data_IF_849322544230
#
_entry.id   IF_849322544230
#
_cell.length_a   1.000
_cell.length_b   1.000
_cell.length_c   1.000
_cell.angle_alpha   90.00
_cell.angle_beta   90.00
_cell.angle_gamma   90.00
#
_symmetry.space_group_name_H-M   'P 1'
#
loop_
_entity.id
_entity.type
_entity.pdbx_description
1 polymer ?
#
# COMPACT_ATOMS: atom_id res chain seq x y z
N UNK A 1 -3.59 1.57 46.05
CA UNK A 1 -4.56 2.15 45.49
C UNK A 1 -4.86 1.67 44.67
N UNK A 2 -5.60 0.71 44.70
CA UNK A 2 -6.79 0.42 42.96
C UNK A 2 -7.56 1.57 43.08
N UNK A 3 -7.48 2.38 41.27
CA UNK A 3 -8.48 2.76 40.70
C UNK A 3 -8.28 2.40 39.25
N UNK A 4 -9.22 1.38 38.68
CA UNK A 4 -9.53 1.77 37.93
C UNK A 4 -10.69 2.54 37.43
N UNK A 5 -10.58 3.80 36.25
CA UNK A 5 -11.73 4.33 35.81
C UNK A 5 -11.78 3.95 34.19
N UNK A 6 -13.16 2.89 33.85
CA UNK A 6 -13.64 2.53 32.66
C UNK A 6 -14.47 3.78 32.44
N UNK A 7 -14.62 4.74 31.14
CA UNK A 7 -16.03 5.69 30.46
C UNK A 7 -15.51 6.06 29.00
N UNK A 8 -15.16 5.09 28.43
CA UNK A 8 -16.46 4.96 27.55
C UNK A 8 -16.77 6.57 26.92
N UNK A 9 -16.28 6.94 25.67
CA UNK A 9 -16.66 8.13 24.89
C UNK A 9 -16.54 7.51 23.49
N UNK A 10 -17.35 6.86 22.97
CA UNK A 10 -18.60 8.22 22.53
C UNK A 10 -18.36 8.46 21.75
N UNK A 11 -18.68 9.09 20.27
CA UNK A 11 -18.72 9.47 19.01
C UNK A 11 -17.25 9.84 18.37
N UNK A 12 -16.66 9.58 17.18
CA UNK A 12 -17.48 9.90 15.95
C UNK A 12 -17.35 8.67 14.54
N UNK A 13 -17.97 8.24 14.29
CA UNK A 13 -17.76 7.71 13.12
C UNK A 13 -17.63 8.48 11.72
N UNK A 14 -16.34 8.96 11.45
CA UNK A 14 -15.68 9.59 10.65
C UNK A 14 -15.56 8.33 10.02
N UNK A 15 -17.06 8.82 8.62
CA UNK A 15 -17.02 8.03 7.05
C UNK A 15 -16.18 8.70 7.06
N UNK A 16 -14.82 8.37 6.52
CA UNK A 16 -13.91 8.35 5.29
C UNK A 16 -13.93 8.73 4.34
N UNK A 17 -14.84 9.62 4.18
CA UNK A 17 -15.61 9.50 2.11
C UNK A 17 -14.26 10.77 1.86
N UNK A 18 -12.76 9.59 2.38
CA UNK A 18 -11.39 10.08 1.01
C UNK A 18 -11.41 9.71 -0.08
N UNK A 19 -11.83 10.92 -0.65
CA UNK A 19 -11.85 10.95 -2.35
C UNK A 19 -9.93 10.18 -2.94
N UNK A 20 -10.51 9.84 -3.58
CA UNK A 20 -9.42 9.00 -4.73
C UNK A 20 -8.37 10.11 -4.35
N UNK A 21 -6.93 9.51 -4.03
CA UNK A 21 -5.64 10.22 -4.33
C UNK A 21 -5.41 10.45 -5.72
N UNK A 22 -5.76 10.74 -6.50
CA UNK A 22 -5.74 11.98 -7.45
C UNK A 22 -5.98 12.87 -7.40
N UNK A 23 -5.42 13.68 -5.95
CA UNK A 23 -5.06 15.38 -6.64
C UNK A 23 -5.94 16.17 -6.06
N UNK A 24 -6.57 16.02 -4.88
CA UNK A 24 -7.55 16.75 -3.79
C UNK A 24 -6.75 17.21 -2.40
N UNK A 25 -5.95 17.51 -2.54
CA UNK A 25 -5.21 18.40 -1.52
C UNK A 25 -5.93 19.30 -0.99
N UNK A 26 -6.45 18.81 0.42
CA UNK A 26 -7.59 19.63 1.40
C UNK A 26 -6.55 20.34 1.97
N UNK A 27 -5.97 21.84 1.78
CA UNK A 27 -5.49 22.81 1.66
C UNK A 27 -5.45 23.52 3.21
N UNK A 28 -4.98 22.71 4.09
CA UNK A 28 -4.18 23.15 5.48
C UNK A 28 -2.82 24.70 5.34
N UNK A 29 -3.05 25.47 4.86
CA UNK A 29 -1.89 26.72 5.44
C UNK A 29 -0.44 26.03 5.08
N UNK A 30 -0.14 26.10 4.16
CA UNK A 30 1.71 26.17 4.12
C UNK A 30 2.09 27.22 2.75
N UNK A 31 2.81 28.24 2.41
CA UNK A 31 3.45 28.32 1.23
C UNK A 31 4.26 27.34 0.78
N UNK A 32 4.54 27.47 -0.78
CA UNK A 32 5.25 27.26 -1.40
C UNK A 32 5.51 26.19 -2.16
N UNK A 33 5.22 27.11 -3.81
CA UNK A 33 5.73 26.18 -4.85
C UNK A 33 4.63 24.88 -5.71
N UNK A 34 4.19 25.45 -6.47
CA UNK A 34 3.29 24.51 -7.54
C UNK A 34 4.14 23.43 -7.86
N UNK A 35 3.49 22.47 -7.59
CA UNK A 35 3.76 21.20 -8.39
C UNK A 35 2.45 20.97 -9.66
N UNK A 36 2.90 21.58 -10.41
CA UNK A 36 1.75 21.93 -11.74
C UNK A 36 1.85 20.51 -12.28
N UNK A 37 1.37 19.63 -11.81
CA UNK A 37 1.73 17.59 -12.47
C UNK A 37 0.19 17.95 -13.55
N UNK A 38 0.18 18.20 -15.05
CA UNK A 38 -1.15 18.36 -15.31
C UNK A 38 -1.89 17.21 -14.93
N UNK A 39 -3.33 17.49 -14.42
CA UNK A 39 -4.55 17.41 -13.47
C UNK A 39 -4.70 15.83 -15.38
N UNK A 40 -4.21 14.80 -15.18
CA UNK A 40 -5.07 13.92 -15.99
C UNK A 40 -6.48 13.82 -15.90
N UNK A 41 -6.87 13.54 -17.05
CA UNK A 41 -8.28 13.61 -17.43
C UNK A 41 -9.13 12.75 -16.53
N UNK A 42 -10.84 12.58 -17.16
CA UNK A 42 -10.94 11.13 -16.56
C UNK A 42 -10.71 9.94 -17.19
N UNK A 43 -10.85 10.16 -18.61
CA UNK A 43 -10.21 9.25 -20.35
C UNK A 43 -8.96 9.05 -19.99
N UNK A 44 -7.87 10.03 -19.43
CA UNK A 44 -6.77 9.96 -19.76
C UNK A 44 -6.47 8.99 -18.15
N UNK A 45 -7.25 8.75 -17.51
CA UNK A 45 -6.46 7.95 -16.17
C UNK A 45 -7.45 6.54 -16.07
N UNK A 46 -8.84 6.42 -17.36
CA UNK A 46 -9.21 5.09 -17.48
C UNK A 46 -8.33 4.15 -18.47
N UNK A 47 -7.11 5.08 -19.58
CA UNK A 47 -6.56 4.64 -20.43
C UNK A 47 -4.95 4.12 -19.30
N UNK A 48 -4.58 4.94 -18.64
CA UNK A 48 -3.78 4.44 -17.93
C UNK A 48 -4.00 3.70 -16.78
N UNK A 49 -4.73 3.19 -16.18
CA UNK A 49 -5.69 2.01 -15.33
C UNK A 49 -4.78 0.89 -16.04
N UNK A 50 -5.01 0.43 -17.23
CA UNK A 50 -4.23 -0.87 -17.38
C UNK A 50 -3.36 -0.50 -17.33
N UNK A 51 -2.51 0.27 -17.81
CA UNK A 51 -1.23 0.22 -17.29
C UNK A 51 -0.50 -0.28 -15.99
N UNK A 52 -1.24 0.94 -15.14
CA UNK A 52 -0.97 0.71 -13.40
C UNK A 52 -1.08 -0.97 -13.11
N UNK A 53 -1.97 -1.18 -13.94
CA UNK A 53 -2.57 -2.73 -13.79
C UNK A 53 -1.44 -3.84 -13.72
N UNK A 54 -0.62 -3.74 -15.12
CA UNK A 54 0.48 -4.29 -15.54
C UNK A 54 1.51 -3.70 -14.70
N UNK A 55 1.92 -2.93 -14.50
CA UNK A 55 2.87 -2.50 -13.63
C UNK A 55 2.56 -3.16 -12.13
N UNK A 56 1.66 -2.86 -11.47
CA UNK A 56 1.20 -3.64 -10.41
C UNK A 56 1.45 -5.29 -10.48
N UNK A 57 0.71 -6.22 -11.75
CA UNK A 57 1.28 -7.09 -11.31
C UNK A 57 2.95 -7.98 -11.31
N UNK A 58 3.78 -6.87 -12.24
CA UNK A 58 4.75 -7.18 -12.78
C UNK A 58 5.70 -7.35 -11.18
N UNK A 59 5.51 -5.61 -10.50
CA UNK A 59 5.95 -5.56 -9.49
C UNK A 59 5.88 -6.97 -8.16
N UNK A 60 4.28 -7.01 -8.27
CA UNK A 60 3.91 -8.53 -7.19
C UNK A 60 4.31 -9.82 -8.13
N UNK A 61 4.86 -9.86 -9.29
CA UNK A 61 5.78 -11.27 -9.78
C UNK A 61 7.28 -11.05 -8.91
N UNK A 62 7.97 -9.87 -9.44
CA UNK A 62 9.17 -9.85 -8.56
C UNK A 62 9.87 -9.83 -6.68
N UNK A 63 8.30 -9.85 -6.61
CA UNK A 63 8.03 -9.64 -4.81
C UNK A 63 7.91 -11.08 -4.68
N UNK A 64 7.37 -12.02 -5.34
CA UNK A 64 6.82 -13.34 -5.04
C UNK A 64 8.25 -13.70 -5.25
N UNK A 65 9.11 -13.83 -6.56
CA UNK A 65 10.16 -14.49 -6.83
C UNK A 65 11.31 -14.43 -6.00
N UNK A 66 11.88 -12.98 -5.05
CA UNK A 66 12.20 -12.55 -3.91
C UNK A 66 12.14 -13.25 -2.86
N UNK A 67 10.59 -13.12 -2.44
CA UNK A 67 10.15 -13.96 -1.02
C UNK A 67 10.41 -15.08 -1.29
N UNK A 68 10.49 -15.86 -2.23
CA UNK A 68 10.90 -17.31 -2.59
C UNK A 68 12.32 -17.49 -2.09
N UNK A 69 13.29 -16.56 -3.06
CA UNK A 69 15.03 -16.43 -2.62
C UNK A 69 15.09 -16.54 -1.51
N UNK A 70 14.49 -15.24 -0.60
CA UNK A 70 15.02 -15.18 0.66
C UNK A 70 14.36 -16.48 1.72
N UNK A 71 13.05 -17.05 1.55
CA UNK A 71 12.77 -18.07 1.71
C UNK A 71 14.05 -18.95 1.67
N UNK A 72 14.69 -19.60 0.88
CA UNK A 72 15.72 -20.56 0.42
C UNK A 72 16.92 -19.92 1.63
N UNK A 73 17.16 -19.20 1.59
CA UNK A 73 18.12 -18.74 2.48
C UNK A 73 18.07 -18.61 3.85
N UNK A 74 16.67 -18.25 4.05
CA UNK A 74 16.36 -18.42 5.57
C UNK A 74 17.00 -19.87 5.74
N UNK A 75 15.76 -20.91 5.54
CA UNK A 75 16.04 -22.35 5.32
C UNK A 75 17.73 -22.89 5.80
N UNK A 76 18.51 -22.17 4.83
CA UNK A 76 20.06 -22.68 4.38
C UNK A 76 20.42 -22.04 6.07
N UNK A 77 19.86 -20.87 6.15
CA UNK A 77 20.58 -20.17 7.85
C UNK A 77 19.95 -20.74 8.77
N UNK A 78 19.07 -21.51 8.97
CA UNK A 78 18.05 -22.35 10.00
C UNK A 78 19.25 -23.21 10.22
N UNK A 79 19.42 -23.59 9.00
CA UNK A 79 20.25 -25.37 8.97
C UNK A 79 21.85 -25.15 9.42
N UNK A 80 22.57 -23.96 9.44
CA UNK A 80 23.72 -23.65 10.10
C UNK A 80 23.40 -22.92 11.09
N UNK A 81 22.23 -23.11 12.34
CA UNK A 81 22.39 -22.42 13.03
C UNK A 81 22.43 -20.77 13.37
N UNK A 82 22.75 -19.92 12.09
CA UNK A 82 23.14 -18.83 12.03
C UNK A 82 21.46 -17.80 12.81
N UNK A 83 21.20 -18.23 13.56
CA UNK A 83 19.71 -16.95 14.06
C UNK A 83 19.59 -15.41 13.87
N UNK A 84 20.95 -14.87 13.86
CA UNK A 84 21.43 -13.60 13.72
C UNK A 84 20.59 -13.65 11.70
N UNK A 85 21.21 -14.25 11.14
CA UNK A 85 20.65 -14.33 9.71
C UNK A 85 19.15 -14.31 9.56
N UNK A 86 18.95 -15.54 10.07
CA UNK A 86 17.16 -15.84 10.66
C UNK A 86 16.54 -14.63 10.65
N UNK A 87 16.44 -13.84 11.84
CA UNK A 87 16.25 -12.58 12.19
C UNK A 87 16.04 -11.88 10.98
N UNK A 88 17.21 -11.73 10.77
CA UNK A 88 17.31 -10.76 9.21
C UNK A 88 16.51 -10.45 8.03
N UNK A 89 16.82 -12.41 7.97
CA UNK A 89 16.04 -12.74 6.62
C UNK A 89 14.20 -12.62 7.09
N UNK A 90 13.81 -12.97 8.22
CA UNK A 90 12.57 -13.00 8.45
C UNK A 90 11.98 -10.97 8.69
N UNK A 91 13.09 -10.29 9.10
CA UNK A 91 12.35 -8.71 9.28
C UNK A 91 12.19 -8.51 7.42
N UNK A 92 13.42 -9.04 6.13
CA UNK A 92 13.17 -8.46 4.95
C UNK A 92 11.56 -9.11 4.22
N UNK A 93 11.28 -10.67 4.69
CA UNK A 93 10.45 -11.06 4.63
C UNK A 93 8.97 -10.06 4.86
N UNK A 94 9.12 -9.72 5.99
CA UNK A 94 8.04 -9.02 6.67
C UNK A 94 7.72 -7.42 6.05
N UNK A 95 9.00 -7.32 5.66
CA UNK A 95 8.85 -5.75 4.53
C UNK A 95 8.21 -5.99 3.13
N UNK A 96 8.36 -7.00 2.86
CA UNK A 96 7.70 -7.43 1.02
C UNK A 96 6.40 -7.62 1.61
N UNK A 97 5.98 -8.71 2.51
CA UNK A 97 4.64 -9.11 2.65
C UNK A 97 3.55 -7.55 2.66
N UNK A 98 4.31 -6.61 3.42
CA UNK A 98 4.09 -5.12 3.60
C UNK A 98 3.77 -3.99 2.42
N UNK A 99 4.92 -4.66 1.67
CA UNK A 99 4.83 -4.01 0.23
C UNK A 99 3.88 -4.63 -0.67
N UNK A 100 3.28 -6.02 -0.85
CA UNK A 100 2.72 -6.87 -1.61
C UNK A 100 1.33 -6.50 -0.98
N UNK A 101 1.25 -6.27 -0.04
CA UNK A 101 -0.10 -5.76 0.96
C UNK A 101 -0.57 -4.36 0.52
N UNK A 102 0.50 -3.46 0.37
CA UNK A 102 0.07 -2.29 -0.14
C UNK A 102 0.15 -1.69 -1.25
N UNK A 103 0.25 -2.93 -2.11
CA UNK A 103 0.24 -2.81 -3.80
C UNK A 103 -1.38 -3.15 -3.99
N UNK A 104 -1.92 -4.62 -3.32
CA UNK A 104 -2.84 -5.28 -3.46
C UNK A 104 -4.31 -4.15 -2.76
N UNK A 105 -3.64 -3.12 -1.86
CA UNK A 105 -4.67 -2.35 -1.40
C UNK A 105 -4.90 -1.16 -2.54
N UNK A 106 -3.78 -0.93 -3.18
CA UNK A 106 -3.92 0.50 -4.37
C UNK A 106 -4.58 -0.22 -5.11
N UNK A 107 -4.41 -1.39 -5.87
CA UNK A 107 -5.28 -2.19 -6.71
C UNK A 107 -6.87 -2.24 -6.41
N UNK A 108 -7.33 -2.71 -5.63
CA UNK A 108 -8.77 -2.63 -5.13
C UNK A 108 -8.93 -1.77 -4.94
N UNK A 109 -8.43 -0.16 -4.98
CA UNK A 109 -8.87 0.75 -4.98
C UNK A 109 -8.86 1.66 -6.07
N UNK A 110 -7.82 1.28 -7.28
CA UNK A 110 -8.17 1.42 -8.86
C UNK A 110 -9.41 0.51 -9.53
N UNK A 111 -9.61 -0.90 -9.07
CA UNK A 111 -10.67 -1.38 -9.65
C UNK A 111 -11.84 -0.38 -8.70
N UNK A 112 -12.05 -0.56 -7.94
CA UNK A 112 -13.02 0.23 -7.44
C UNK A 112 -13.67 1.29 -7.99
N UNK A 113 -12.37 2.57 -8.49
CA UNK A 113 -12.30 3.62 -9.35
C UNK A 113 -12.77 3.49 -10.47
N UNK A 114 -12.00 2.86 -11.25
CA UNK A 114 -12.77 2.35 -12.71
C UNK A 114 -13.67 1.47 -12.83
N UNK A 115 -14.01 1.00 -12.05
CA UNK A 115 -15.69 0.25 -12.17
C UNK A 115 -16.61 1.65 -11.95
N UNK A 116 -16.34 2.29 -11.19
CA UNK A 116 -17.67 3.61 -10.71
C UNK A 116 -17.14 4.47 -11.94
N UNK A 117 -16.02 4.91 -12.76
CA UNK A 117 -15.46 6.24 -13.27
C UNK A 117 -15.32 5.81 -15.16
N UNK A 118 -15.01 4.68 -15.27
CA UNK A 118 -14.40 4.59 -16.57
C UNK A 118 -15.88 3.58 -17.19
N UNK A 119 -16.88 4.00 -17.27
CA UNK A 119 -17.94 3.50 -18.46
C UNK A 119 -17.26 3.47 -19.67
N UNK A 120 -17.94 2.29 -19.88
CA UNK A 120 -17.65 1.35 -21.12
C UNK A 120 -17.85 1.96 -22.58
#
# INVERSE_FOLDING_TARGET
MQQHSKLVLGFTAIVLSGTLAFGAVASAAGSGDGDSRPQLTTEEKCEKSVELEAKATERLEKISERTAALQTKRAEAEAAGDTAKVERLDRRLEVLAKVAERIQQRMTKLETWVAANCAA
#
